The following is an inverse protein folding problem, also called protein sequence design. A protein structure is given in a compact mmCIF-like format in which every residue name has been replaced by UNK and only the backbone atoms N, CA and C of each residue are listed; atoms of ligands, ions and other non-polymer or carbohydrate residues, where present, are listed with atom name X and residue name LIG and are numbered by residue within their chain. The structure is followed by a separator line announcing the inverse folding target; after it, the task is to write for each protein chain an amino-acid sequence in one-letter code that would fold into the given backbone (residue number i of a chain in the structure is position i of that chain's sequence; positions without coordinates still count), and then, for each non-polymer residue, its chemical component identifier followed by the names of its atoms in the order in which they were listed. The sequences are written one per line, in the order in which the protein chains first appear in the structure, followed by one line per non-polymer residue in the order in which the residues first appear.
data_IF_625157169532
#
_entry.id   IF_625157169532
#
_cell.length_a   1.000
_cell.length_b   1.000
_cell.length_c   1.000
_cell.angle_alpha   90.00
_cell.angle_beta   90.00
_cell.angle_gamma   90.00
#
_symmetry.space_group_name_H-M   'P 1'
#
loop_
_entity.id
_entity.type
_entity.pdbx_description
1 polymer ?
#
# COMPACT_ATOMS: atom_id res chain seq x y z
N UNK A 1 6.32 -6.68 26.07
CA UNK A 1 7.13 -6.73 25.01
C UNK A 1 7.31 -4.82 24.47
N UNK A 2 8.31 -4.51 24.62
CA UNK A 2 8.40 -3.26 23.97
C UNK A 2 8.83 -2.77 23.02
N UNK A 3 9.99 -3.89 22.44
CA UNK A 3 10.26 -3.75 21.15
C UNK A 3 11.40 -5.07 20.99
N UNK A 4 11.55 -5.53 19.59
CA UNK A 4 12.11 -6.84 19.70
C UNK A 4 13.67 -6.33 18.69
N UNK A 5 14.71 -6.74 18.93
CA UNK A 5 16.10 -6.39 18.07
C UNK A 5 16.77 -7.87 17.24
N UNK A 6 17.01 -7.87 16.03
CA UNK A 6 17.68 -8.64 15.28
C UNK A 6 17.89 -8.49 14.34
N UNK A 7 19.25 -8.98 13.82
CA UNK A 7 19.92 -8.68 12.89
C UNK A 7 19.30 -9.09 11.31
N UNK A 8 18.96 -8.41 10.32
CA UNK A 8 18.41 -9.22 9.16
C UNK A 8 19.34 -8.90 7.99
N UNK A 9 19.21 -9.77 6.99
CA UNK A 9 19.94 -9.43 6.02
C UNK A 9 18.92 -9.18 4.43
N UNK A 10 19.51 -7.38 3.95
CA UNK A 10 18.58 -7.07 3.42
C UNK A 10 19.65 -6.86 1.63
N UNK A 11 19.49 -7.27 1.06
CA UNK A 11 19.32 -7.00 -0.97
C UNK A 11 18.39 -5.49 -0.87
N UNK A 12 18.99 -4.67 -1.58
CA UNK A 12 18.52 -3.84 -2.44
C UNK A 12 17.65 -4.30 -3.29
N UNK A 13 18.75 -4.89 -4.59
CA UNK A 13 17.81 -5.51 -5.95
C UNK A 13 18.99 -7.10 -5.61
N UNK A 14 18.28 -8.21 -6.82
CA UNK A 14 18.78 -9.34 -6.46
C UNK A 14 20.33 -9.41 -6.89
N UNK A 15 21.14 -8.47 -7.65
CA UNK A 15 22.10 -8.54 -8.07
C UNK A 15 23.24 -7.84 -7.17
N UNK A 16 22.58 -7.24 -5.96
CA UNK A 16 23.47 -6.40 -5.23
C UNK A 16 23.90 -7.39 -4.14
N UNK A 17 24.89 -6.89 -3.20
CA UNK A 17 25.20 -7.44 -2.15
C UNK A 17 24.26 -7.23 -0.80
N UNK A 18 24.41 -8.00 0.07
CA UNK A 18 23.07 -8.16 1.14
C UNK A 18 23.89 -7.13 2.31
N UNK A 19 23.42 -6.07 2.74
CA UNK A 19 23.67 -5.34 3.57
C UNK A 19 23.20 -5.64 5.40
N UNK A 20 24.02 -6.18 5.99
CA UNK A 20 23.33 -6.70 7.09
C UNK A 20 23.36 -5.74 8.00
N UNK A 21 21.40 -5.70 8.65
CA UNK A 21 20.71 -4.24 9.61
C UNK A 21 20.87 -4.90 11.05
N UNK A 22 21.36 -4.20 12.06
CA UNK A 22 21.09 -4.18 13.26
C UNK A 22 19.28 -4.05 13.26
N UNK A 23 18.22 -4.21 13.23
CA UNK A 23 16.77 -3.96 13.12
C UNK A 23 16.38 -3.75 14.28
N UNK A 24 15.74 -3.18 15.08
CA UNK A 24 14.77 -2.82 16.38
C UNK A 24 13.61 -2.44 15.94
N UNK A 25 12.52 -3.37 16.22
CA UNK A 25 10.98 -3.25 16.07
C UNK A 25 10.79 -2.47 17.29
N UNK A 26 9.83 -1.91 17.30
CA UNK A 26 9.48 -0.89 18.15
C UNK A 26 7.84 -1.20 18.21
N UNK A 27 7.04 -2.23 19.31
CA UNK A 27 5.60 -2.43 19.35
C UNK A 27 4.86 -1.65 20.23
N UNK A 28 5.40 -0.17 20.75
CA UNK A 28 5.12 0.25 21.95
C UNK A 28 3.33 0.61 21.45
N UNK A 29 3.38 0.92 20.29
CA UNK A 29 2.01 1.37 19.50
C UNK A 29 0.94 -0.12 20.03
N UNK A 30 1.37 -1.29 19.73
CA UNK A 30 0.74 -2.44 19.91
C UNK A 30 0.09 -3.07 21.03
N UNK A 31 -1.30 -3.77 21.04
CA UNK A 31 -1.55 -4.45 22.23
C UNK A 31 -1.07 -5.49 21.62
N UNK A 32 -1.54 -6.21 23.16
CA UNK A 32 -0.89 -8.17 23.11
C UNK A 32 -1.40 -8.82 21.53
N UNK A 33 -3.43 -8.75 21.57
CA UNK A 33 -3.56 -9.09 20.70
C UNK A 33 -2.84 -8.77 19.14
N UNK A 34 -2.56 -7.35 18.83
CA UNK A 34 -1.73 -7.06 17.85
C UNK A 34 -0.37 -7.80 17.81
N UNK A 35 0.06 -8.24 18.55
CA UNK A 35 0.92 -8.76 18.73
C UNK A 35 0.87 -10.02 17.68
N UNK A 36 -0.10 -10.56 18.82
CA UNK A 36 -0.67 -12.08 18.14
C UNK A 36 -0.97 -11.96 16.72
N UNK A 37 -1.52 -11.27 16.26
CA UNK A 37 -1.72 -11.29 15.05
C UNK A 37 -0.67 -11.10 13.88
N UNK A 38 0.55 -10.30 14.45
CA UNK A 38 1.72 -10.05 13.79
C UNK A 38 2.76 -10.99 14.08
N UNK A 39 2.56 -12.06 12.93
CA UNK A 39 4.37 -12.70 12.82
C UNK A 39 5.57 -11.73 12.85
N UNK A 40 6.61 -12.16 13.93
CA UNK A 40 7.93 -11.02 13.94
C UNK A 40 8.28 -10.62 12.58
N UNK A 41 8.23 -12.20 11.71
CA UNK A 41 9.03 -12.17 10.47
C UNK A 41 8.34 -11.41 8.91
N UNK A 42 7.05 -11.18 9.25
CA UNK A 42 6.35 -10.24 8.74
C UNK A 42 6.70 -8.61 8.70
N UNK A 43 6.78 -8.67 10.07
CA UNK A 43 7.18 -7.19 10.34
C UNK A 43 8.56 -6.65 9.69
N UNK A 44 9.56 -7.58 9.82
CA UNK A 44 10.66 -7.48 9.01
C UNK A 44 10.53 -7.31 7.37
N UNK A 45 9.89 -8.24 7.04
CA UNK A 45 9.23 -7.92 5.55
C UNK A 45 9.00 -6.92 5.06
N UNK A 46 7.85 -6.16 5.67
CA UNK A 46 7.24 -4.98 5.63
C UNK A 46 8.41 -3.54 5.72
N UNK A 47 9.25 -3.84 6.73
CA UNK A 47 10.57 -3.26 6.66
C UNK A 47 11.51 -3.11 5.45
N UNK A 48 12.08 -4.19 5.41
CA UNK A 48 12.77 -4.39 4.20
C UNK A 48 12.03 -3.80 2.97
N UNK A 49 10.60 -3.86 2.51
CA UNK A 49 10.00 -3.95 1.19
C UNK A 49 10.24 -2.06 1.24
N UNK A 50 9.94 -1.29 2.79
CA UNK A 50 10.16 0.25 2.27
C UNK A 50 11.66 0.25 2.30
N UNK A 51 12.53 -0.20 2.80
CA UNK A 51 14.00 0.30 3.06
C UNK A 51 14.43 0.10 1.28
N UNK A 52 14.18 -1.09 0.75
CA UNK A 52 14.11 -1.28 -0.72
C UNK A 52 13.75 -0.53 -1.49
N UNK A 53 12.42 0.11 -1.44
CA UNK A 53 11.88 1.00 -2.44
C UNK A 53 12.73 2.20 -1.95
N UNK A 54 13.40 3.08 -0.61
CA UNK A 54 13.69 4.24 0.20
C UNK A 54 15.14 4.16 -0.68
N UNK A 55 15.52 3.37 -1.63
CA UNK A 55 17.20 3.13 -1.74
C UNK A 55 17.99 3.48 -1.22
N UNK A 56 17.82 3.10 0.17
CA UNK A 56 18.94 3.20 2.05
C UNK A 56 18.47 1.68 2.65
N UNK A 57 20.07 1.08 2.58
CA UNK A 57 19.60 0.01 3.89
C UNK A 57 20.80 0.08 4.72
N UNK A 58 20.31 1.08 5.71
CA UNK A 58 21.39 1.28 6.76
C UNK A 58 21.73 0.19 7.52
N UNK A 59 23.09 0.44 8.13
CA UNK A 59 23.68 -0.84 9.22
C UNK A 59 22.72 -0.89 10.60
N UNK A 60 21.94 -0.24 10.66
CA UNK A 60 21.46 0.19 12.04
C UNK A 60 19.67 0.61 11.73
N UNK A 61 18.50 0.35 11.87
CA UNK A 61 17.41 0.76 12.03
C UNK A 61 15.95 0.27 13.42
N UNK A 62 15.22 1.90 13.42
CA UNK A 62 14.20 1.73 14.08
C UNK A 62 13.00 1.40 13.24
N UNK A 63 12.39 0.42 13.85
CA UNK A 63 11.05 0.20 12.88
C UNK A 63 9.53 0.35 13.65
N UNK A 64 8.90 1.22 13.41
CA UNK A 64 7.66 1.11 14.36
C UNK A 64 6.69 0.16 14.04
N UNK A 65 6.19 -0.55 14.62
CA UNK A 65 5.90 -1.66 13.73
C UNK A 65 4.12 -0.85 13.84
N UNK A 66 3.48 -0.58 12.67
CA UNK A 66 2.09 -0.11 12.26
C UNK A 66 0.89 -1.18 12.58
N UNK A 67 -0.02 -0.31 13.59
CA UNK A 67 -1.37 -1.63 13.78
C UNK A 67 -1.37 -3.04 12.41
N UNK A 68 -1.71 -3.37 13.02
CA UNK A 68 -2.41 -4.62 12.28
C UNK A 68 -3.89 -4.09 12.11
N UNK A 69 -4.21 -4.38 10.22
CA UNK A 69 -4.95 -3.47 9.85
C UNK A 69 -5.75 -4.17 9.52
N UNK A 70 -7.27 -4.99 9.82
CA UNK A 70 -8.16 -4.96 8.97
C UNK A 70 -8.20 -3.76 7.55
N UNK A 71 -7.94 -4.78 6.86
CA UNK A 71 -8.60 -3.42 5.26
C UNK A 71 -9.61 -3.00 5.51
N UNK A 72 -9.45 -1.61 5.87
CA UNK A 72 -10.39 -0.64 6.13
C UNK A 72 -10.89 -0.61 4.81
N UNK A 73 -12.94 -0.69 4.79
CA UNK A 73 -13.47 -0.23 4.29
C UNK A 73 -13.59 1.59 3.84
N UNK A 74 -12.68 2.04 3.56
CA UNK A 74 -12.26 3.29 2.95
C UNK A 74 -13.27 3.79 2.22
N UNK A 75 -14.01 4.16 2.15
CA UNK A 75 -15.68 4.91 1.69
C UNK A 75 -14.31 5.95 0.40
N UNK A 76 -14.21 5.51 -0.73
CA UNK A 76 -13.34 5.74 -1.61
C UNK A 76 -14.44 7.72 -2.49
N UNK A 77 -14.16 8.33 -2.20
CA UNK A 77 -15.00 9.64 -2.54
C UNK A 77 -14.93 9.59 -4.09
N UNK A 78 -16.14 10.24 -4.99
CA UNK A 78 -15.86 9.87 -6.20
C UNK A 78 -14.80 10.74 -7.11
N UNK A 79 -14.61 11.73 -6.10
CA UNK A 79 -13.11 12.68 -6.67
C UNK A 79 -12.01 11.86 -6.29
N UNK A 80 -11.67 11.01 -5.46
CA UNK A 80 -10.39 10.56 -5.25
C UNK A 80 -10.47 9.31 -6.01
N UNK A 81 -11.73 8.45 -6.20
CA UNK A 81 -11.66 7.79 -7.72
C UNK A 81 -11.00 8.29 -8.58
N UNK A 82 -11.75 9.21 -9.08
CA UNK A 82 -11.15 9.82 -10.85
C UNK A 82 -10.03 10.55 -10.30
N UNK A 83 -9.47 10.72 -9.03
CA UNK A 83 -7.98 10.93 -9.54
C UNK A 83 -7.03 9.85 -9.40
N UNK A 84 -7.36 8.72 -8.56
CA UNK A 84 -6.55 7.24 -8.98
C UNK A 84 -6.56 6.97 -10.51
N UNK A 85 -7.76 7.09 -11.31
CA UNK A 85 -7.41 6.00 -12.71
C UNK A 85 -6.93 7.35 -14.15
N UNK A 86 -7.31 8.64 -13.62
CA UNK A 86 -6.64 9.53 -14.41
C UNK A 86 -5.76 10.69 -13.85
N UNK A 87 -5.35 10.72 -12.54
CA UNK A 87 -4.04 11.49 -12.39
C UNK A 87 -4.93 13.02 -12.15
N UNK A 88 -3.09 13.57 -13.39
CA UNK A 88 -3.62 14.96 -13.71
C UNK A 88 -5.20 15.58 -14.73
N UNK A 89 -5.05 14.02 -15.15
CA UNK A 89 -6.76 14.72 -16.31
C UNK A 89 -7.72 14.86 -15.15
N UNK A 90 -7.80 14.14 -14.11
CA UNK A 90 -9.30 14.20 -13.33
C UNK A 90 -9.64 15.87 -13.16
N UNK A 91 -8.97 16.56 -12.83
CA UNK A 91 -9.55 17.86 -13.00
C UNK A 91 -10.62 18.36 -14.24
N UNK A 92 -9.78 18.05 -15.65
CA UNK A 92 -10.22 18.53 -17.20
C UNK A 92 -11.47 17.42 -17.12
N UNK A 93 -11.34 16.41 -16.93
CA UNK A 93 -12.59 15.35 -16.74
C UNK A 93 -13.68 16.04 -16.52
N UNK A 94 -13.27 16.40 -14.81
CA UNK A 94 -14.71 16.55 -14.20
C UNK A 94 -15.67 18.43 -14.81
N UNK A 95 -14.47 18.98 -15.06
CA UNK A 95 -14.74 20.22 -15.85
C UNK A 95 -15.27 20.18 -17.27
N UNK A 96 -15.13 18.92 -17.74
CA UNK A 96 -15.74 18.79 -19.37
C UNK A 96 -16.84 18.02 -19.11
N UNK A 97 -17.55 17.42 -17.96
CA UNK A 97 -18.92 16.74 -17.61
C UNK A 97 -19.43 17.47 -16.69
N UNK A 98 -18.90 18.92 -16.03
CA UNK A 98 -19.55 20.04 -15.03
C UNK A 98 -19.17 19.61 -13.83
N UNK A 99 -19.72 18.68 -13.83
CA UNK A 99 -19.14 18.46 -12.21
C UNK A 99 -18.79 16.85 -11.59
N UNK A 100 -18.40 16.61 -10.69
CA UNK A 100 -18.14 15.40 -9.88
C UNK A 100 -18.87 14.12 -10.46
N UNK A 101 -19.98 14.94 -10.26
CA UNK A 101 -20.62 13.28 -10.49
C UNK A 101 -21.19 12.84 -11.37
N UNK A 102 -21.77 13.87 -12.84
CA UNK A 102 -21.67 13.53 -14.03
C UNK A 102 -20.29 12.74 -14.85
N UNK A 103 -19.06 13.41 -14.17
CA UNK A 103 -17.82 12.63 -14.78
C UNK A 103 -17.40 11.36 -14.07
N UNK A 104 -18.14 11.53 -12.98
CA UNK A 104 -18.29 10.01 -12.33
C UNK A 104 -19.17 8.93 -12.91
N UNK A 105 -20.66 9.08 -13.46
CA UNK A 105 -21.76 8.57 -14.10
C UNK A 105 -20.58 8.14 -15.46
N UNK A 106 -20.35 8.98 -16.12
CA UNK A 106 -20.14 8.61 -17.79
C UNK A 106 -18.82 8.13 -17.95
N UNK A 107 -17.70 7.93 -16.66
CA UNK A 107 -16.38 6.89 -16.79
C UNK A 107 -17.11 5.66 -16.14
N UNK A 108 -17.87 5.23 -15.44
CA UNK A 108 -18.82 4.10 -15.08
C UNK A 108 -19.83 3.20 -16.17
N UNK A 109 -20.42 4.27 -17.07
CA UNK A 109 -20.84 4.26 -18.44
C UNK A 109 -19.92 3.54 -19.43
N UNK A 110 -18.86 4.03 -19.54
CA UNK A 110 -17.96 3.88 -20.14
C UNK A 110 -17.20 2.11 -19.89
N UNK A 111 -16.94 2.30 -18.73
CA UNK A 111 -16.54 0.65 -18.14
C UNK A 111 -17.55 -0.48 -18.41
N UNK A 112 -19.08 0.15 -17.86
CA UNK A 112 -19.69 -0.89 -17.79
C UNK A 112 -20.04 -1.54 -19.85
N UNK A 113 -20.25 -0.62 -20.55
CA UNK A 113 -20.13 -0.41 -21.81
C UNK A 113 -19.07 -1.46 -22.06
N UNK A 114 -17.97 -1.47 -22.21
CA UNK A 114 -16.74 -2.66 -21.98
C UNK A 114 -16.94 -3.87 -21.59
N UNK A 115 -18.16 -3.89 -20.98
CA UNK A 115 -18.25 -5.24 -20.62
C UNK A 115 -19.32 -6.40 -21.12
N UNK A 116 -19.74 -6.10 -22.10
CA UNK A 116 -20.77 -6.10 -22.71
C UNK A 116 -19.79 -7.22 -24.08
N UNK A 117 -19.09 -8.26 -23.89
CA UNK A 117 -18.30 -9.06 -24.66
C UNK A 117 -19.33 -10.15 -25.16
N UNK A 118 -19.84 -9.67 -26.44
CA UNK A 118 -20.94 -11.06 -27.03
C UNK A 118 -20.43 -12.22 -26.99
N UNK A 119 -18.95 -12.83 -26.41
CA UNK A 119 -19.05 -14.37 -26.65
C UNK A 119 -18.67 -15.10 -25.69
N UNK A 120 -19.96 -14.72 -24.90
CA UNK A 120 -20.58 -15.62 -23.48
C UNK A 120 -21.41 -16.70 -23.69
N UNK A 121 -22.21 -17.19 -24.84
CA UNK A 121 -23.11 -18.11 -24.88
C UNK A 121 -22.96 -19.61 -24.80
N UNK A 122 -23.41 -20.17 -23.74
CA UNK A 122 -23.06 -21.36 -23.50
C UNK A 122 -23.20 -22.63 -24.61
#
# INVERSE_FOLDING_TARGET
MNSITKVVSTKQFAGDDAVSTELTIDLSNLTEADVLEYAVQTLVIRWQGSARKAKSIPATATYTAPKPGTKGTGIITRTALLNKLFGAKAPALIAKYGDVDKAYEAVKAFIDDDTDDPNTTE
#
